data_IF_468542936915
#
_entry.id   IF_468542936915
#
_cell.length_a   1.000
_cell.length_b   1.000
_cell.length_c   1.000
_cell.angle_alpha   90.00
_cell.angle_beta   90.00
_cell.angle_gamma   90.00
#
_symmetry.space_group_name_H-M   'P 1'
#
loop_
_entity.id
_entity.type
_entity.pdbx_description
1 polymer ?
#
# COMPACT_ATOMS: atom_id res chain seq x y z
N UNK A 1 -16.87 -0.25 -10.69
CA UNK A 1 -15.20 0.12 -10.45
C UNK A 1 -14.65 -0.78 -11.08
N UNK A 2 -13.35 -0.84 -11.32
CA UNK A 2 -12.32 -0.84 -12.42
C UNK A 2 -11.11 -1.36 -11.13
N UNK A 3 -10.31 -2.80 -11.38
CA UNK A 3 -9.05 -2.52 -10.78
C UNK A 3 -7.95 -2.92 -12.15
N UNK A 4 -6.48 -2.02 -12.08
CA UNK A 4 -5.83 -2.57 -13.54
C UNK A 4 -4.84 -3.09 -12.53
N UNK A 5 -4.31 -4.34 -13.14
CA UNK A 5 -3.03 -4.58 -12.98
C UNK A 5 -2.11 -4.69 -14.24
N UNK A 6 -0.90 -4.19 -13.90
CA UNK A 6 0.31 -4.03 -14.68
C UNK A 6 2.08 -4.68 -14.46
N UNK A 7 2.81 -3.87 -15.09
CA UNK A 7 3.85 -4.36 -15.06
C UNK A 7 5.06 -3.42 -14.97
N UNK A 8 4.49 -2.06 -15.06
CA UNK A 8 5.10 -0.71 -15.24
C UNK A 8 4.17 -0.15 -14.30
N UNK A 9 5.34 0.75 -13.48
CA UNK A 9 4.86 2.14 -12.44
C UNK A 9 4.10 2.73 -13.14
N UNK A 10 4.50 3.34 -14.53
CA UNK A 10 3.72 4.21 -15.01
C UNK A 10 2.24 4.14 -15.19
N UNK A 11 1.98 2.84 -14.99
CA UNK A 11 0.45 2.44 -14.99
C UNK A 11 -0.46 2.92 -13.98
N UNK A 12 0.08 2.89 -12.88
CA UNK A 12 -0.41 4.32 -11.37
C UNK A 12 -1.00 5.23 -12.12
N UNK A 13 -0.95 5.62 -12.89
CA UNK A 13 -1.43 7.22 -13.48
C UNK A 13 -2.70 6.48 -13.86
N UNK A 14 -2.98 5.79 -14.13
CA UNK A 14 -4.56 5.13 -14.37
C UNK A 14 -5.34 5.21 -13.21
N UNK A 15 -4.95 5.57 -12.43
CA UNK A 15 -5.76 5.83 -11.02
C UNK A 15 -6.38 7.09 -11.35
N UNK A 16 -5.61 8.23 -12.43
CA UNK A 16 -6.58 9.65 -12.51
C UNK A 16 -8.06 9.34 -13.15
N UNK A 17 -8.72 7.54 -13.89
CA UNK A 17 -9.68 7.57 -14.50
C UNK A 17 -10.77 7.61 -13.17
N UNK A 18 -12.09 8.09 -13.49
CA UNK A 18 -12.80 7.80 -12.92
C UNK A 18 -13.26 6.61 -12.32
N UNK A 19 -13.50 5.27 -13.03
CA UNK A 19 -13.62 4.16 -12.95
C UNK A 19 -12.68 3.49 -12.57
N UNK A 20 -11.47 3.45 -12.04
CA UNK A 20 -10.45 3.65 -11.48
C UNK A 20 -10.29 2.96 -10.58
N UNK A 21 -10.30 2.34 -9.02
CA UNK A 21 -10.59 2.45 -8.04
C UNK A 21 -8.68 1.69 -6.96
N UNK A 22 -8.30 1.11 -8.00
CA UNK A 22 -7.36 0.40 -8.02
C UNK A 22 -6.58 0.03 -8.69
N UNK A 23 -5.01 -0.02 -8.94
CA UNK A 23 -3.92 -0.26 -9.97
C UNK A 23 -2.58 -1.02 -9.05
N UNK A 24 -2.59 -2.48 -9.40
CA UNK A 24 -2.03 -3.14 -8.66
C UNK A 24 -0.62 -3.17 -9.91
N UNK A 25 0.96 -3.46 -9.79
CA UNK A 25 1.79 -3.42 -10.46
C UNK A 25 2.86 -4.49 -9.91
N UNK A 26 3.34 -5.37 -10.75
CA UNK A 26 4.94 -6.24 -10.49
C UNK A 26 5.81 -5.66 -10.85
N UNK A 27 6.81 -4.94 -10.15
CA UNK A 27 7.94 -4.59 -10.73
C UNK A 27 8.60 -5.83 -11.69
N UNK A 28 9.83 -5.59 -12.95
CA UNK A 28 11.01 -6.11 -13.35
C UNK A 28 11.58 -6.81 -11.89
N UNK A 29 12.17 -6.17 -11.31
CA UNK A 29 12.80 -6.85 -9.93
C UNK A 29 12.47 -7.73 -8.74
N UNK A 30 10.81 -8.00 -9.21
CA UNK A 30 10.31 -8.41 -7.71
C UNK A 30 11.00 -9.43 -6.74
N UNK A 31 11.32 -10.77 -7.97
CA UNK A 31 11.81 -11.39 -7.13
C UNK A 31 13.63 -11.29 -6.05
N UNK A 32 13.54 -9.94 -6.39
CA UNK A 32 15.05 -9.57 -5.79
C UNK A 32 14.48 -8.87 -4.56
N UNK A 33 13.17 -7.95 -4.87
CA UNK A 33 12.51 -7.56 -3.71
C UNK A 33 12.09 -8.55 -2.24
N UNK A 34 11.76 -9.48 -2.98
CA UNK A 34 11.37 -10.65 -2.16
C UNK A 34 12.31 -11.01 -1.37
N UNK A 35 13.23 -11.22 -1.90
CA UNK A 35 14.46 -12.12 -1.52
C UNK A 35 15.04 -10.97 -0.12
N UNK A 36 15.11 -10.07 -0.88
CA UNK A 36 15.37 -8.75 0.39
C UNK A 36 14.67 -8.60 1.69
N UNK A 37 13.61 -8.55 1.02
CA UNK A 37 12.03 -8.47 2.10
C UNK A 37 12.07 -9.58 3.29
N UNK A 38 12.31 -10.94 2.54
CA UNK A 38 12.59 -11.74 3.84
C UNK A 38 13.75 -12.04 4.24
N UNK A 39 14.53 -11.45 4.03
CA UNK A 39 16.35 -11.32 4.99
C UNK A 39 15.04 -10.35 5.83
N UNK A 40 15.24 -9.47 5.90
CA UNK A 40 14.48 -8.48 6.82
C UNK A 40 13.80 -8.93 7.68
N UNK A 41 12.26 -9.44 7.37
CA UNK A 41 11.75 -10.02 8.30
C UNK A 41 12.18 -10.97 9.50
N UNK A 42 12.98 -12.00 8.29
CA UNK A 42 13.85 -12.63 9.54
C UNK A 42 15.08 -12.20 10.64
N UNK A 43 15.65 -10.81 10.05
CA UNK A 43 16.72 -10.62 11.09
C UNK A 43 16.11 -8.96 11.74
N UNK A 44 14.48 -8.56 11.39
CA UNK A 44 14.30 -7.36 11.78
C UNK A 44 12.66 -7.35 12.05
N UNK A 45 12.69 -7.88 13.09
CA UNK A 45 11.34 -8.74 14.12
C UNK A 45 10.85 -7.36 14.22
N UNK A 46 11.01 -6.11 14.78
CA UNK A 46 10.62 -5.17 14.99
C UNK A 46 10.80 -3.84 14.62
N UNK A 47 10.94 -4.57 13.29
CA UNK A 47 11.52 -3.03 12.45
C UNK A 47 10.32 -1.67 12.55
N UNK A 48 10.67 -1.01 12.38
CA UNK A 48 9.34 0.29 12.13
C UNK A 48 10.58 1.79 11.98
N UNK A 49 10.26 2.14 10.78
CA UNK A 49 10.83 3.22 9.88
C UNK A 49 9.58 4.26 9.43
N UNK A 50 9.51 4.96 9.62
CA UNK A 50 9.06 6.50 9.07
C UNK A 50 9.92 7.63 8.50
N UNK A 51 9.85 8.07 7.52
CA UNK A 51 10.58 8.81 6.69
C UNK A 51 9.34 10.20 5.96
N UNK A 52 9.31 11.24 6.41
CA UNK A 52 9.04 12.15 5.63
C UNK A 52 9.69 12.86 4.43
N UNK A 53 9.44 12.49 3.31
CA UNK A 53 10.00 12.43 2.33
C UNK A 53 9.87 13.90 1.39
N UNK A 54 10.66 15.13 0.71
CA UNK A 54 9.92 16.16 0.36
C UNK A 54 10.24 16.11 -0.92
N UNK A 55 10.61 14.85 -1.63
CA UNK A 55 11.01 14.74 -3.24
C UNK A 55 12.37 15.28 -3.64
N UNK A 56 12.87 16.10 -2.72
CA UNK A 56 14.20 16.57 -3.57
C UNK A 56 15.68 15.98 -2.43
N UNK A 57 15.54 15.16 -1.45
CA UNK A 57 16.28 14.38 -0.45
C UNK A 57 16.47 12.88 -0.84
N UNK A 58 16.75 12.01 -1.87
CA UNK A 58 17.03 10.87 -2.43
C UNK A 58 18.14 10.24 -1.63
N UNK A 59 19.01 11.19 -1.33
CA UNK A 59 20.09 10.82 -0.70
C UNK A 59 19.81 10.62 1.07
N UNK A 60 19.10 11.73 1.48
CA UNK A 60 18.89 11.50 2.80
C UNK A 60 17.69 10.41 3.27
N UNK A 61 17.05 10.05 2.13
CA UNK A 61 16.32 8.67 2.44
C UNK A 61 16.55 7.54 2.28
N UNK A 62 17.36 7.36 1.19
CA UNK A 62 19.05 6.20 0.94
C UNK A 62 19.74 5.81 2.89
N UNK A 63 20.03 7.69 3.40
CA UNK A 63 21.05 7.22 4.07
C UNK A 63 19.82 6.75 5.56
N UNK A 64 19.10 7.25 5.65
CA UNK A 64 17.91 7.15 6.33
C UNK A 64 18.02 5.67 6.82
N UNK A 65 17.21 4.74 5.21
CA UNK A 65 17.44 3.45 6.06
C UNK A 65 17.83 2.33 5.80
N UNK A 66 19.48 2.93 5.49
CA UNK A 66 20.69 2.41 5.34
C UNK A 66 21.11 2.30 6.57
N UNK A 67 20.99 2.92 7.71
CA UNK A 67 21.01 2.83 9.19
C UNK A 67 20.40 1.32 9.78
N UNK A 68 19.32 0.94 9.02
CA UNK A 68 18.42 -0.61 9.46
C UNK A 68 18.50 -1.62 8.49
N UNK A 69 19.09 -1.27 7.42
CA UNK A 69 18.97 -2.41 6.54
C UNK A 69 20.30 -2.55 5.73
N UNK A 70 20.74 -3.57 4.97
CA UNK A 70 22.43 -3.41 4.48
C UNK A 70 22.13 -2.68 3.44
N UNK A 71 23.41 -2.20 2.84
CA UNK A 71 23.88 -1.23 2.41
C UNK A 71 23.77 -1.72 0.74
N UNK A 72 23.86 -2.53 0.86
CA UNK A 72 23.99 -3.41 -0.75
C UNK A 72 22.30 -3.73 -1.36
N UNK A 73 21.48 -3.57 -0.61
CA UNK A 73 20.09 -4.12 -0.59
C UNK A 73 19.31 -2.84 -0.62
N UNK A 74 19.69 -1.64 -0.33
CA UNK A 74 18.92 -0.50 0.39
C UNK A 74 18.42 0.31 -0.92
N UNK A 75 18.78 0.56 -1.93
CA UNK A 75 18.08 0.56 -3.19
C UNK A 75 17.13 -0.25 -4.24
N UNK A 76 17.19 -1.33 -3.97
CA UNK A 76 16.03 -2.30 -3.84
C UNK A 76 14.91 -1.71 -3.99
N UNK A 77 14.71 -0.63 -2.28
CA UNK A 77 13.60 -0.62 -1.93
C UNK A 77 13.44 0.92 -2.26
N UNK A 78 14.26 2.21 -1.92
CA UNK A 78 14.18 3.13 -2.17
C UNK A 78 14.20 3.85 -3.80
N UNK A 79 14.92 3.14 -4.61
CA UNK A 79 14.79 3.70 -5.75
C UNK A 79 13.06 3.35 -6.35
N UNK A 80 12.33 2.52 -5.93
CA UNK A 80 10.78 2.17 -6.10
C UNK A 80 10.16 3.59 -5.75
N UNK A 81 10.60 3.29 -4.17
CA UNK A 81 9.84 4.75 -3.36
C UNK A 81 9.66 5.82 -3.72
N UNK A 82 11.47 6.30 -4.33
CA UNK A 82 11.01 7.86 -5.21
C UNK A 82 10.45 8.16 -6.51
N UNK A 83 10.61 6.45 -6.85
CA UNK A 83 9.75 6.75 -8.24
C UNK A 83 8.36 7.07 -7.95
N UNK A 84 7.79 5.90 -7.16
CA UNK A 84 5.89 6.01 -6.85
C UNK A 84 5.53 7.22 -6.22
N UNK A 85 6.63 7.81 -5.32
CA UNK A 85 6.55 9.55 -4.76
C UNK A 85 6.22 10.14 -5.92
N UNK A 86 7.18 10.09 -6.60
CA UNK A 86 6.84 10.88 -7.77
C UNK A 86 5.70 10.95 -8.66
N UNK A 87 5.11 9.67 -8.86
CA UNK A 87 3.79 9.41 -9.42
C UNK A 87 2.76 10.11 -8.28
N UNK A 88 3.19 9.53 -7.25
CA UNK A 88 2.43 10.57 -5.94
C UNK A 88 2.04 11.84 -6.26
N UNK A 89 2.78 12.63 -6.27
CA UNK A 89 3.16 13.87 -6.35
C UNK A 89 2.24 14.53 -7.90
N UNK A 90 2.31 13.89 -8.75
CA UNK A 90 1.95 13.81 -10.06
C UNK A 90 -0.02 14.08 -9.81
N UNK A 91 0.08 13.16 -9.57
CA UNK A 91 -1.46 12.34 -8.99
C UNK A 91 -2.29 13.44 -7.59
N UNK A 92 -1.87 13.99 -7.04
CA UNK A 92 -2.31 14.57 -5.50
C UNK A 92 -1.99 15.70 -5.60
N UNK A 93 -1.06 16.40 -6.22
CA UNK A 93 -0.17 17.72 -5.82
C UNK A 93 0.01 18.24 -4.57
N UNK A 94 0.48 16.39 -3.63
CA UNK A 94 1.00 16.85 -2.67
C UNK A 94 2.91 17.57 -2.32
N UNK A 95 3.11 17.93 -1.44
CA UNK A 95 4.38 18.70 -1.00
C UNK A 95 5.15 17.58 -0.85
N UNK A 96 4.73 16.68 0.30
CA UNK A 96 5.76 15.29 0.79
C UNK A 96 4.69 14.31 0.74
N UNK A 97 5.13 13.20 1.06
CA UNK A 97 4.79 11.68 1.00
C UNK A 97 5.48 11.23 2.62
N UNK A 98 4.86 10.61 3.27
CA UNK A 98 5.41 9.93 4.57
C UNK A 98 5.12 8.42 4.61
N UNK A 99 6.22 7.69 3.88
CA UNK A 99 6.74 6.73 4.21
C UNK A 99 7.08 5.64 5.22
N UNK A 100 5.88 4.46 5.64
CA UNK A 100 6.25 3.74 6.42
C UNK A 100 6.77 2.32 6.22
N UNK A 101 7.97 1.60 6.85
CA UNK A 101 8.15 0.21 6.69
C UNK A 101 8.17 -0.15 7.87
N UNK A 102 7.30 -1.31 8.20
CA UNK A 102 6.77 -2.06 9.82
C UNK A 102 6.74 -3.23 8.97
N UNK A 103 7.53 -4.10 10.33
CA UNK A 103 7.15 -5.79 10.85
C UNK A 103 6.16 -5.42 11.50
N UNK A 104 5.57 -6.30 11.43
CA UNK A 104 3.91 -7.02 11.80
C UNK A 104 3.88 -8.03 11.98
N UNK A 105 3.55 -8.51 13.55
CA UNK A 105 3.36 -9.84 13.75
C UNK A 105 1.89 -10.27 14.08
N UNK A 106 0.83 -9.13 14.22
CA UNK A 106 -0.72 -9.13 14.22
C UNK A 106 -1.05 -8.51 12.92
N UNK A 107 -2.71 -8.75 12.37
CA UNK A 107 -3.12 -7.52 11.75
C UNK A 107 -2.94 -6.09 12.28
N UNK A 108 -2.61 -4.99 11.53
CA UNK A 108 -2.56 -3.72 12.21
C UNK A 108 -4.00 -2.88 11.97
N UNK A 109 -4.78 -3.27 11.21
CA UNK A 109 -6.31 -2.90 10.57
C UNK A 109 -7.30 -4.06 10.70
N UNK A 110 -7.26 -5.38 11.33
CA UNK A 110 -8.49 -5.97 10.98
C UNK A 110 -9.32 -6.15 10.40
N UNK A 111 -10.41 -4.72 10.49
CA UNK A 111 -11.58 -4.69 10.30
C UNK A 111 -11.61 -3.94 9.21
N UNK A 112 -12.62 -4.01 7.65
CA UNK A 112 -12.47 -3.66 6.70
C UNK A 112 -12.64 -1.83 7.14
N UNK A 113 -11.62 -1.16 6.61
CA UNK A 113 -12.03 0.32 6.45
C UNK A 113 -11.68 0.62 5.27
N UNK A 114 -12.35 2.49 5.22
CA UNK A 114 -10.99 3.09 4.09
C UNK A 114 -10.08 4.18 5.08
N UNK A 115 -9.53 4.75 4.18
CA UNK A 115 -8.58 5.87 4.30
C UNK A 115 -8.85 7.31 4.12
N UNK A 116 -8.92 7.96 4.94
CA UNK A 116 -9.51 9.47 4.96
C UNK A 116 -8.38 10.19 3.90
N UNK A 117 -7.60 9.86 3.03
CA UNK A 117 -7.04 10.27 2.27
C UNK A 117 -6.77 9.97 0.64
N UNK A 118 -6.74 11.11 -0.32
CA UNK A 118 -6.50 10.79 -1.39
C UNK A 118 -6.47 9.61 -1.86
N UNK A 119 -5.25 8.65 -1.53
CA UNK A 119 -5.02 7.73 -2.10
C UNK A 119 -3.55 7.31 -1.35
N UNK A 120 -3.37 5.97 -1.29
CA UNK A 120 -2.66 5.56 -0.72
C UNK A 120 -1.84 4.31 -1.37
N UNK A 121 -0.06 4.81 -1.72
CA UNK A 121 0.34 3.10 -1.63
C UNK A 121 0.42 1.75 -0.52
N UNK A 122 0.00 0.53 -0.70
CA UNK A 122 0.49 -0.43 0.12
C UNK A 122 1.26 -2.23 -0.87
N UNK A 123 2.26 -1.82 -0.47
CA UNK A 123 2.83 -3.18 -0.06
C UNK A 123 3.38 -4.14 0.40
N UNK A 124 2.67 -5.67 0.13
CA UNK A 124 3.35 -6.51 1.20
C UNK A 124 4.66 -7.08 0.25
N UNK A 125 5.78 -6.61 1.69
CA UNK A 125 6.99 -6.86 0.70
C UNK A 125 7.76 -8.75 1.33
N UNK A 126 6.66 -8.66 2.84
CA UNK A 126 6.89 -10.22 3.16
C UNK A 126 5.55 -10.92 3.37
N UNK A 127 5.05 -12.28 3.62
CA UNK A 127 3.61 -12.27 4.21
C UNK A 127 2.53 -12.10 3.43
N UNK A 128 1.19 -12.04 3.68
CA UNK A 128 0.04 -12.31 3.48
C UNK A 128 -0.39 -10.78 2.88
N UNK A 129 -0.42 -10.91 2.13
CA UNK A 129 -1.21 -9.03 1.14
C UNK A 129 -2.13 -8.95 1.84
N UNK A 130 -2.79 -7.77 1.58
CA UNK A 130 -3.59 -6.93 2.10
C UNK A 130 -5.24 -7.18 1.23
N UNK A 131 -6.18 -7.14 2.10
CA UNK A 131 -7.35 -7.89 1.69
C UNK A 131 -8.10 -6.56 1.03
N UNK A 132 -8.72 -6.21 0.29
CA UNK A 132 -9.67 -5.81 -0.45
C UNK A 132 -10.96 -6.07 -1.08
N UNK A 133 -11.95 -5.22 -0.99
CA UNK A 133 -13.29 -5.05 -1.42
C UNK A 133 -13.43 -4.58 -2.73
N UNK A 134 -14.15 -4.94 -4.02
CA UNK A 134 -14.64 -3.93 -5.16
C UNK A 134 -15.46 -3.09 -4.74
N UNK A 135 -15.76 -1.81 -5.41
CA UNK A 135 -16.66 -0.80 -5.01
C UNK A 135 -18.28 -1.83 -4.97
N UNK A 136 -18.31 -2.73 -5.99
CA UNK A 136 -19.76 -2.78 -5.98
C UNK A 136 -20.41 -4.24 -5.53
N UNK A 137 -18.91 -4.65 -5.19
CA UNK A 137 -19.26 -6.02 -4.27
C UNK A 137 -19.56 -5.41 -2.32
N UNK A 138 -19.47 -4.45 -2.25
CA UNK A 138 -19.18 -3.78 -1.01
C UNK A 138 -20.73 -3.19 -0.47
N UNK A 139 -21.38 -3.72 0.17
CA UNK A 139 -22.52 -3.35 1.04
C UNK A 139 -22.72 -2.26 1.86
N UNK A 140 -22.57 -0.94 1.09
CA UNK A 140 -22.65 0.23 2.28
C UNK A 140 -23.17 0.70 2.89
N UNK A 141 -24.42 -0.13 3.09
CA UNK A 141 -25.36 0.10 4.18
C UNK A 141 -24.92 -0.54 5.70
N UNK A 142 -24.32 -1.58 5.31
CA UNK A 142 -23.99 -2.45 6.03
C UNK A 142 -22.72 -1.72 6.63
N UNK A 143 -21.58 -1.61 5.86
CA UNK A 143 -20.16 -0.33 6.04
C UNK A 143 -20.61 0.68 6.85
N UNK A 144 -21.28 1.61 6.31
CA UNK A 144 -21.84 2.95 7.16
C UNK A 144 -22.49 2.81 8.91
N UNK A 145 -22.90 1.76 8.91
CA UNK A 145 -23.03 1.04 10.70
C UNK A 145 -22.29 0.93 11.39
N UNK A 146 -20.94 1.27 11.04
CA UNK A 146 -19.99 0.80 12.03
C UNK A 146 -19.10 -0.06 12.76
N UNK A 147 -20.28 -0.98 13.12
CA UNK A 147 -20.37 -2.21 13.60
C UNK A 147 -19.14 -3.08 12.83
N UNK A 148 -18.27 -3.14 14.00
CA UNK A 148 -16.89 -4.31 13.85
C UNK A 148 -17.48 -5.46 13.80
N UNK A 149 -18.40 -6.12 14.23
CA UNK A 149 -18.94 -7.46 13.83
C UNK A 149 -19.77 -7.74 12.59
N UNK A 150 -20.07 -6.37 12.01
CA UNK A 150 -20.60 -6.60 10.47
C UNK A 150 -19.79 -6.44 9.47
N UNK A 151 -19.67 -7.69 8.73
CA UNK A 151 -19.44 -7.77 6.98
C UNK A 151 -19.82 -6.76 6.53
N UNK A 152 -19.01 -5.90 6.18
CA UNK A 152 -19.63 -4.99 4.79
C UNK A 152 -19.89 -6.12 2.71
N UNK A 153 -19.37 -7.36 3.15
CA UNK A 153 -19.58 -8.34 1.98
C UNK A 153 -20.86 -8.65 2.00
N UNK A 154 -21.23 -8.71 1.06
CA UNK A 154 -22.62 -9.03 0.28
C UNK A 154 -22.34 -10.91 -0.16
N UNK A 155 -21.04 -10.88 -0.53
CA UNK A 155 -20.60 -12.44 -0.64
C UNK A 155 -18.92 -12.41 0.07
N UNK A 156 -18.76 -13.22 0.74
CA UNK A 156 -17.63 -13.68 1.04
C UNK A 156 -16.46 -13.84 0.05
N UNK A 157 -16.64 -14.42 -0.98
CA UNK A 157 -16.15 -14.77 -1.86
C UNK A 157 -15.58 -14.15 -2.92
N UNK A 158 -15.51 -13.15 -2.59
CA UNK A 158 -15.50 -11.82 -3.24
C UNK A 158 -14.19 -10.76 -3.00
N UNK A 159 -13.83 -11.44 -2.17
CA UNK A 159 -12.34 -10.63 -1.30
C UNK A 159 -11.52 -11.13 -2.40
N UNK A 160 -10.51 -9.85 -2.87
CA UNK A 160 -9.73 -9.92 -3.55
C UNK A 160 -8.21 -9.80 -2.33
N UNK A 161 -7.01 -10.26 -2.92
CA UNK A 161 -5.81 -9.97 -1.80
C UNK A 161 -4.59 -9.68 -3.06
N UNK A 162 -4.18 -8.28 -2.33
CA UNK A 162 -2.91 -8.22 -3.28
C UNK A 162 -1.77 -9.18 -3.01
N UNK A 163 -0.97 -9.23 -3.98
CA UNK A 163 -0.04 -10.52 -3.75
C UNK A 163 1.64 -10.00 -3.18
N UNK A 164 2.13 -10.71 -2.39
CA UNK A 164 3.07 -10.18 -1.92
C UNK A 164 4.32 -9.95 -3.14
N UNK A 165 5.10 -8.28 -3.07
CA UNK A 165 5.12 -7.95 -4.14
C UNK A 165 5.06 -7.04 -4.35
N UNK A 166 3.78 -7.21 -4.93
CA UNK A 166 2.70 -6.04 -5.71
C UNK A 166 2.59 -4.67 -5.08
N UNK A 167 3.02 -3.76 -5.40
CA UNK A 167 2.88 -2.61 -5.64
C UNK A 167 1.48 -2.08 -6.02
N UNK A 168 0.83 -1.97 -4.76
CA UNK A 168 -0.63 -1.17 -5.00
C UNK A 168 -1.11 0.53 -4.43
N UNK A 169 -1.96 1.21 -5.09
CA UNK A 169 -2.02 2.10 -5.59
C UNK A 169 -4.02 2.44 -5.28
N UNK A 170 -4.27 2.46 -4.38
CA UNK A 170 -5.77 2.45 -3.99
C UNK A 170 -6.08 4.30 -4.00
N UNK A 171 -7.24 4.18 -4.48
CA UNK A 171 -8.11 5.60 -3.74
C UNK A 171 -8.61 5.19 -2.74
N UNK A 172 -8.61 6.39 -1.70
CA UNK A 172 -9.10 6.76 -0.33
C UNK A 172 -10.49 7.40 -0.43
N UNK A 173 -11.02 7.86 0.67
CA UNK A 173 -12.02 8.12 0.78
C UNK A 173 -12.18 9.64 0.34
N UNK A 174 -11.24 10.41 0.25
CA UNK A 174 -10.97 11.96 0.07
C UNK A 174 -10.32 12.40 -1.46
N UNK A 175 -10.28 11.33 -2.23
CA UNK A 175 -9.92 10.83 -3.46
C UNK A 175 -11.17 12.17 -4.86
N UNK A 176 -12.17 11.98 -4.40
CA UNK A 176 -13.10 12.54 -5.44
C UNK A 176 -14.37 12.91 -4.74
N UNK A 177 -15.17 13.74 -4.85
CA UNK A 177 -16.45 13.41 -4.31
C UNK A 177 -17.40 12.56 -4.83
N UNK A 178 -18.02 11.37 -4.13
CA UNK A 178 -19.55 10.88 -3.96
C UNK A 178 -18.44 9.26 -4.63
N UNK A 179 -17.32 9.50 -4.29
CA UNK A 179 -16.53 8.44 -3.83
C UNK A 179 -16.32 7.94 -2.65
N UNK A 180 -16.79 6.59 -2.04
CA UNK A 180 -16.34 6.54 -0.75
C UNK A 180 -14.67 5.94 -0.42
N UNK A 181 -14.14 5.37 -1.18
CA UNK A 181 -12.55 5.27 -1.31
C UNK A 181 -12.67 3.08 -1.39
N UNK A 182 -11.45 2.79 -1.41
CA UNK A 182 -11.47 1.24 -1.30
C UNK A 182 -11.75 0.73 0.08
N UNK A 183 -12.12 -0.03 0.11
CA UNK A 183 -12.37 -1.13 1.68
C UNK A 183 -11.65 -2.25 1.18
N UNK A 184 -10.71 -1.75 2.27
CA UNK A 184 -9.70 -2.84 2.70
C UNK A 184 -9.17 -3.17 4.44
N UNK A 185 -8.45 -4.12 4.46
CA UNK A 185 -8.10 -4.79 5.39
C UNK A 185 -6.82 -4.94 5.56
N UNK A 186 -6.05 -5.40 6.94
CA UNK A 186 -5.30 -6.50 7.57
C UNK A 186 -5.70 -7.97 7.08
N UNK A 187 -4.79 -8.67 6.47
CA UNK A 187 -5.66 -10.43 6.59
C UNK A 187 -5.44 -10.78 8.05
N UNK A 188 -6.84 -11.71 8.21
CA UNK A 188 -7.03 -12.52 9.37
C UNK A 188 -6.09 -13.58 9.82
N UNK A 189 -4.75 -13.43 9.46
CA UNK A 189 -4.29 -14.30 9.58
C UNK A 189 -2.93 -14.40 10.64
N UNK A 190 -2.37 -14.75 11.49
CA UNK A 190 -0.96 -14.22 12.74
C UNK A 190 0.12 -13.75 11.78
N UNK A 191 0.52 -14.22 10.64
CA UNK A 191 1.59 -14.38 9.97
C UNK A 191 1.99 -13.44 9.65
N UNK A 192 3.49 -13.15 9.67
CA UNK A 192 4.62 -12.34 10.20
C UNK A 192 4.38 -11.35 8.73
N UNK A 193 4.62 -10.25 9.01
CA UNK A 193 4.51 -9.29 7.35
C UNK A 193 5.22 -7.83 7.67
N UNK A 194 6.09 -8.02 6.20
CA UNK A 194 6.53 -6.51 5.68
C UNK A 194 5.86 -5.84 5.28
N UNK A 195 5.28 -4.27 5.86
CA UNK A 195 4.55 -3.77 4.97
C UNK A 195 4.72 -2.36 4.25
N UNK A 196 5.29 -1.79 3.51
CA UNK A 196 5.78 -0.97 3.10
C UNK A 196 4.40 0.08 2.54
N UNK A 197 4.05 1.30 3.89
CA UNK A 197 2.88 2.27 3.01
C UNK A 197 3.54 3.19 2.72
N UNK A 198 2.70 4.26 1.59
CA UNK A 198 3.44 5.74 1.34
C UNK A 198 2.24 6.27 1.17
N UNK A 199 1.91 7.31 1.71
CA UNK A 199 0.92 8.27 1.91
C UNK A 199 1.28 9.73 1.73
N UNK A 200 0.31 10.34 0.56
CA UNK A 200 0.18 12.15 0.51
C UNK A 200 0.29 12.76 1.39
N UNK A 201 1.22 13.64 1.58
CA UNK A 201 0.65 14.52 2.56
C UNK A 201 1.26 16.21 2.31
N UNK A 202 -0.01 16.90 2.91
CA UNK A 202 -0.22 18.20 1.69
C UNK A 202 0.32 19.38 2.76
#
# INVERSE_FOLDING_TARGET
MKAIFGNSFYDFEYLILKQVEVVGVLPEKFEEIISFAKKVAKNKKNLELEFSYPFNQDKELESFFSKSLDMNDVALITNPIVEVSKILRKLTKCKKVNIKLTSLRSPMCPIFHVDNIPCRFLVTLYGSGTEWIPHDEVDWKIFDIKDANKNPLKDRSKIKNFRTGEWSLLKGGSWQENFNGVVHRSPHNNEERLLLSIDPYS
#
